data_IF_492898954044
#
_entry.id   IF_492898954044
#
_cell.length_a   1.000
_cell.length_b   1.000
_cell.length_c   1.000
_cell.angle_alpha   90.00
_cell.angle_beta   90.00
_cell.angle_gamma   90.00
#
_symmetry.space_group_name_H-M   'P 1'
#
loop_
_entity.id
_entity.type
_entity.pdbx_description
1 polymer ?
#
# COMPACT_ATOMS: atom_id res chain seq x y z
N UNK A 1 -6.29 -20.17 0.64
CA UNK A 1 -5.53 -19.04 1.15
C UNK A 1 -3.89 -19.94 1.51
N UNK A 2 -3.09 -19.54 0.59
CA UNK A 2 -1.35 -20.21 1.33
C UNK A 2 -1.00 -19.26 1.96
N UNK A 3 -0.30 -19.25 3.13
CA UNK A 3 0.59 -18.31 3.33
C UNK A 3 2.24 -19.04 3.87
N UNK A 4 2.62 -17.86 2.81
CA UNK A 4 4.61 -18.46 2.80
C UNK A 4 5.12 -17.02 3.62
N UNK A 5 5.63 -18.00 5.02
CA UNK A 5 6.37 -16.95 6.26
C UNK A 5 7.92 -16.98 5.77
N UNK A 6 8.63 -15.74 5.13
CA UNK A 6 9.75 -15.42 5.01
C UNK A 6 10.54 -15.07 6.05
N UNK A 7 11.13 -16.01 5.79
CA UNK A 7 12.49 -15.56 7.23
C UNK A 7 13.51 -15.06 7.12
N UNK A 8 13.65 -13.73 7.29
CA UNK A 8 14.82 -12.96 7.61
C UNK A 8 15.09 -12.33 8.89
N UNK A 9 14.78 -13.22 9.67
CA UNK A 9 15.01 -12.64 11.34
C UNK A 9 14.40 -11.57 11.90
N UNK A 10 14.75 -10.86 12.52
CA UNK A 10 13.88 -9.55 12.90
C UNK A 10 13.02 -8.83 11.63
N UNK A 11 13.25 -9.05 10.45
CA UNK A 11 12.01 -8.60 9.07
C UNK A 11 11.28 -9.53 8.48
N UNK A 12 11.17 -10.41 9.53
CA UNK A 12 10.26 -11.92 9.04
C UNK A 12 8.90 -11.54 8.79
N UNK A 13 8.03 -11.43 7.45
CA UNK A 13 6.59 -11.28 7.37
C UNK A 13 5.65 -12.52 6.16
N UNK A 14 4.31 -12.68 6.69
CA UNK A 14 3.57 -13.25 6.14
C UNK A 14 3.58 -12.98 4.64
N UNK A 15 3.38 -13.64 3.87
CA UNK A 15 3.08 -13.36 2.36
C UNK A 15 1.49 -14.37 1.97
N UNK A 16 0.66 -14.19 1.59
CA UNK A 16 -0.63 -15.05 1.63
C UNK A 16 -1.14 -14.63 0.14
N UNK A 17 -1.01 -15.74 -0.56
CA UNK A 17 -1.62 -16.17 -1.70
C UNK A 17 -2.60 -16.63 -1.78
N UNK A 18 -4.02 -16.20 -2.71
CA UNK A 18 -4.75 -16.99 -3.44
C UNK A 18 -6.22 -16.10 -3.68
N UNK A 19 -6.65 -16.36 -3.63
CA UNK A 19 -8.07 -15.60 -4.44
C UNK A 19 -9.32 -15.24 -3.88
N UNK A 20 -9.51 -13.98 -4.01
CA UNK A 20 -10.22 -13.50 -2.78
C UNK A 20 -9.67 -12.48 -1.44
N UNK A 21 -8.67 -12.78 -1.55
CA UNK A 21 -7.74 -12.02 -0.89
C UNK A 21 -8.48 -10.68 -0.37
N UNK A 22 -8.70 -10.03 -0.93
CA UNK A 22 -9.18 -8.38 -1.42
C UNK A 22 -10.40 -8.74 -0.64
N UNK A 23 -11.56 -9.41 0.13
CA UNK A 23 -12.26 -9.57 0.83
C UNK A 23 -12.28 -9.80 2.21
N UNK A 24 -10.73 -9.63 2.86
CA UNK A 24 -10.21 -10.50 3.78
C UNK A 24 -9.66 -9.00 4.64
N UNK A 25 -10.44 -8.32 5.25
CA UNK A 25 -10.27 -6.72 6.14
C UNK A 25 -8.23 -7.09 6.81
N UNK A 26 -8.58 -7.98 7.51
CA UNK A 26 -7.52 -8.71 8.82
C UNK A 26 -6.22 -8.77 8.29
N UNK A 27 -5.97 -9.25 6.92
CA UNK A 27 -5.13 -9.50 5.99
C UNK A 27 -4.30 -8.51 5.83
N UNK A 28 -4.86 -7.09 5.71
CA UNK A 28 -4.18 -5.96 6.10
C UNK A 28 -4.35 -4.84 7.63
N UNK A 29 -5.02 -5.17 7.72
CA UNK A 29 -4.91 -4.22 9.11
C UNK A 29 -4.23 -4.71 10.25
N UNK A 30 -3.80 -5.99 10.24
CA UNK A 30 -3.40 -6.69 11.34
C UNK A 30 -1.60 -6.17 11.24
N UNK A 31 -1.22 -6.02 9.87
CA UNK A 31 0.16 -5.46 9.78
C UNK A 31 0.03 -4.09 9.82
N UNK A 32 -0.75 -3.06 9.89
CA UNK A 32 -0.91 -1.78 10.11
C UNK A 32 -0.57 -1.06 11.50
N UNK A 33 0.48 -0.90 11.90
CA UNK A 33 1.02 -0.06 12.90
C UNK A 33 0.33 0.77 13.20
N UNK A 34 0.26 2.19 12.50
CA UNK A 34 -0.57 2.94 12.92
C UNK A 34 -1.80 3.41 12.24
N UNK A 35 -2.56 4.75 12.18
CA UNK A 35 -3.85 5.27 11.98
C UNK A 35 -3.70 5.60 10.43
N UNK A 36 -2.51 6.42 10.05
CA UNK A 36 -2.32 6.65 8.94
C UNK A 36 -1.69 5.42 7.76
N UNK A 37 -2.37 5.55 6.43
CA UNK A 37 -2.31 4.77 5.20
C UNK A 37 -1.65 5.87 3.77
N UNK A 38 -0.39 5.35 3.28
CA UNK A 38 -0.57 6.14 2.07
C UNK A 38 -0.60 4.95 0.97
N UNK A 39 -1.76 5.08 -0.06
CA UNK A 39 -1.79 3.75 -0.63
C UNK A 39 -1.00 4.57 -2.14
N UNK A 40 -0.10 3.85 -2.49
CA UNK A 40 0.64 4.58 -4.00
C UNK A 40 0.32 3.52 -4.69
N UNK A 41 -0.24 3.84 -5.79
CA UNK A 41 -0.57 2.99 -7.32
C UNK A 41 -0.51 3.56 -8.77
N UNK A 42 -0.53 3.19 -9.97
CA UNK A 42 -0.52 3.73 -10.60
C UNK A 42 -1.71 4.07 -11.03
N UNK A 43 -2.00 4.75 -12.79
CA UNK A 43 -2.98 5.33 -13.43
C UNK A 43 -3.72 3.94 -13.56
N UNK A 44 -3.32 3.18 -14.06
CA UNK A 44 -3.89 1.67 -14.21
C UNK A 44 -4.15 0.76 -13.27
N UNK A 45 -3.65 0.56 -12.66
CA UNK A 45 -4.08 -0.52 -11.43
C UNK A 45 -5.03 0.84 -10.42
N UNK A 46 -5.18 1.75 -10.42
CA UNK A 46 -5.90 2.80 -9.38
C UNK A 46 -7.79 2.10 -9.46
N UNK A 47 -7.87 2.65 -11.22
CA UNK A 47 -9.50 2.03 -11.46
C UNK A 47 -9.99 0.65 -11.24
N UNK A 48 -9.03 -0.13 -10.84
CA UNK A 48 -9.66 -1.61 -10.91
C UNK A 48 -9.83 -1.81 -9.20
N UNK A 49 -8.51 -1.28 -8.80
CA UNK A 49 -8.38 -2.23 -7.25
C UNK A 49 -8.27 -0.89 -6.22
N UNK A 50 -8.41 0.22 -6.19
CA UNK A 50 -8.05 1.57 -5.61
C UNK A 50 -8.85 1.48 -3.99
N UNK A 51 -10.46 1.75 -4.94
CA UNK A 51 -11.69 1.56 -4.10
C UNK A 51 -12.21 0.12 -3.64
N UNK A 52 -11.75 -0.53 -3.80
CA UNK A 52 -11.86 -2.23 -3.27
C UNK A 52 -11.02 -1.83 -1.70
N UNK A 53 -9.46 -1.86 -2.09
CA UNK A 53 -8.86 -1.51 -0.83
C UNK A 53 -8.68 -0.89 -0.07
N UNK A 54 -9.04 0.70 -0.18
CA UNK A 54 -9.81 1.76 0.80
C UNK A 54 -11.04 1.46 1.30
N UNK A 55 -11.92 -0.02 0.80
CA UNK A 55 -12.70 -0.09 1.59
C UNK A 55 -12.79 -1.07 2.66
N UNK A 56 -11.63 -1.96 2.74
CA UNK A 56 -11.10 -3.06 3.44
C UNK A 56 -10.55 -2.10 4.77
N UNK A 57 -10.12 -1.05 4.32
CA UNK A 57 -9.32 0.15 5.40
C UNK A 57 -10.34 0.72 6.30
N UNK A 58 -11.82 0.39 6.41
CA UNK A 58 -12.11 1.11 7.17
C UNK A 58 -12.50 2.66 7.68
N UNK A 59 -12.01 2.78 8.90
CA UNK A 59 -11.82 3.99 9.46
C UNK A 59 -10.45 4.53 9.33
N UNK A 60 -9.20 4.10 9.22
CA UNK A 60 -8.44 4.49 9.08
C UNK A 60 -7.91 6.20 8.00
N UNK A 61 -6.46 6.80 8.07
CA UNK A 61 -6.70 7.84 7.90
C UNK A 61 -6.05 7.87 6.16
N UNK A 62 -6.68 7.69 5.44
CA UNK A 62 -6.52 6.83 3.98
C UNK A 62 -5.83 8.13 3.15
N UNK A 63 -4.82 8.36 2.38
CA UNK A 63 -3.91 9.08 1.68
C UNK A 63 -3.85 8.64 0.08
N UNK A 64 -3.82 9.17 -1.02
CA UNK A 64 -2.95 8.51 -2.00
C UNK A 64 -2.84 9.45 -2.83
N UNK A 65 -1.67 8.09 -3.80
CA UNK A 65 -0.80 8.92 -4.26
C UNK A 65 -1.01 7.88 -6.05
N UNK A 66 -1.15 8.51 -6.99
CA UNK A 66 -1.44 8.15 -8.55
C UNK A 66 -0.65 8.32 -9.35
N UNK A 67 0.64 7.41 -9.25
CA UNK A 67 1.60 7.83 -10.40
C UNK A 67 1.72 7.52 -11.62
N UNK A 68 2.15 7.58 -12.82
CA UNK A 68 1.82 7.39 -14.34
C UNK A 68 2.72 6.14 -14.00
N UNK A 69 2.10 5.36 -15.17
CA UNK A 69 2.22 3.80 -15.32
C UNK A 69 3.38 3.84 -16.23
N UNK A 70 4.29 2.75 -16.03
CA UNK A 70 5.69 2.25 -16.66
C UNK A 70 6.88 2.47 -16.11
N UNK A 71 7.67 1.88 -16.39
CA UNK A 71 9.46 1.60 -15.95
C UNK A 71 10.06 2.95 -15.77
N UNK A 72 9.74 3.54 -17.07
CA UNK A 72 10.38 4.98 -17.47
C UNK A 72 10.41 5.71 -15.75
N UNK A 73 8.93 5.70 -15.14
CA UNK A 73 8.71 6.27 -14.34
C UNK A 73 9.19 5.97 -12.94
N UNK A 74 9.81 4.60 -13.26
CA UNK A 74 10.27 4.46 -11.75
C UNK A 74 12.17 5.06 -11.39
N UNK A 75 11.43 6.59 -11.57
CA UNK A 75 12.84 7.48 -11.18
C UNK A 75 12.62 8.29 -9.08
N UNK A 76 13.82 8.62 -8.86
CA UNK A 76 13.73 9.41 -7.71
C UNK A 76 12.73 11.09 -7.90
N UNK A 77 12.28 11.40 -8.94
CA UNK A 77 11.46 12.55 -9.30
C UNK A 77 9.90 11.68 -8.97
N UNK A 78 9.83 10.65 -9.42
CA UNK A 78 8.62 10.17 -8.93
C UNK A 78 8.53 9.37 -7.73
N UNK A 79 9.46 9.29 -7.00
CA UNK A 79 9.15 8.74 -5.43
C UNK A 79 9.57 10.74 -5.22
N UNK A 80 9.67 11.86 -5.26
CA UNK A 80 9.47 12.60 -4.66
C UNK A 80 8.16 13.00 -4.15
N UNK A 81 7.44 12.64 -5.65
CA UNK A 81 5.61 12.55 -5.26
C UNK A 81 5.20 12.11 -3.88
N UNK A 82 5.67 10.83 -4.23
CA UNK A 82 4.77 10.49 -2.58
C UNK A 82 5.48 11.09 -1.48
N UNK A 83 7.33 11.22 -1.38
CA UNK A 83 7.64 12.20 -0.33
C UNK A 83 6.34 13.79 0.44
N UNK A 84 6.11 14.42 -1.07
CA UNK A 84 5.30 15.58 -1.20
C UNK A 84 4.35 15.25 -0.61
N UNK A 85 3.52 14.37 -0.87
CA UNK A 85 1.99 13.67 -0.83
C UNK A 85 2.43 13.03 0.93
N UNK A 86 2.72 12.44 1.41
CA UNK A 86 3.24 12.59 3.00
C UNK A 86 3.42 13.28 3.69
N UNK A 87 4.13 14.57 2.97
CA UNK A 87 4.46 15.91 3.81
C UNK A 87 3.35 17.06 3.39
N UNK A 88 2.59 16.85 3.06
CA UNK A 88 0.77 17.94 2.73
C UNK A 88 0.43 17.34 3.43
N UNK A 89 -0.22 15.64 3.56
CA UNK A 89 -1.04 15.23 4.54
C UNK A 89 -0.12 14.90 5.88
N UNK A 90 0.48 15.27 6.14
CA UNK A 90 1.10 15.47 7.59
C UNK A 90 1.34 13.93 8.33
N UNK A 91 1.75 13.86 7.56
CA UNK A 91 2.03 11.72 7.86
C UNK A 91 3.45 11.60 9.02
N UNK A 92 2.95 11.08 9.62
CA UNK A 92 4.29 10.68 10.87
C UNK A 92 4.62 9.53 10.87
N UNK A 93 5.90 8.96 11.64
CA UNK A 93 6.86 7.87 11.66
C UNK A 93 5.81 6.72 11.36
N UNK A 94 4.71 6.57 11.91
CA UNK A 94 3.71 5.44 12.10
C UNK A 94 2.82 5.06 11.26
N UNK A 95 3.02 6.19 9.73
CA UNK A 95 2.21 5.57 8.90
C UNK A 95 2.40 4.39 7.93
N UNK A 96 1.87 4.30 7.83
CA UNK A 96 2.00 2.67 6.37
C UNK A 96 2.06 2.99 5.30
N UNK A 97 2.83 2.61 4.38
CA UNK A 97 2.75 3.01 3.34
C UNK A 97 2.47 2.01 2.34
N UNK A 98 1.66 1.58 1.81
CA UNK A 98 0.79 0.29 0.45
C UNK A 98 1.27 0.37 -0.58
N UNK A 99 1.92 -0.46 -0.85
CA UNK A 99 2.40 -0.26 -2.61
C UNK A 99 1.28 -1.30 -3.29
N UNK A 100 0.14 -0.57 -4.00
CA UNK A 100 -1.27 -1.41 -4.66
C UNK A 100 -0.33 -1.08 -6.31
N UNK A 101 0.07 -2.60 -6.96
CA UNK A 101 0.38 -2.29 -8.52
C UNK A 101 1.72 -3.47 -8.20
N UNK A 102 2.31 -3.20 -9.72
CA UNK A 102 3.58 -3.93 -10.03
C UNK A 102 4.33 -3.64 -9.32
N UNK A 103 5.96 -4.07 -9.72
CA UNK A 103 7.01 -3.97 -9.07
C UNK A 103 7.80 -2.91 -10.49
#
# INVERSE_FOLDING_TARGET
MRQLNLDLGKKSYPIYIGQGLLSQPELLTEHIGGKQIMIVTNTTVAPLYLAQVKSLLGDYQISTVILPDGEQYKTLDTVNLIFSALLEARFDRSCTLVALGGG
#
